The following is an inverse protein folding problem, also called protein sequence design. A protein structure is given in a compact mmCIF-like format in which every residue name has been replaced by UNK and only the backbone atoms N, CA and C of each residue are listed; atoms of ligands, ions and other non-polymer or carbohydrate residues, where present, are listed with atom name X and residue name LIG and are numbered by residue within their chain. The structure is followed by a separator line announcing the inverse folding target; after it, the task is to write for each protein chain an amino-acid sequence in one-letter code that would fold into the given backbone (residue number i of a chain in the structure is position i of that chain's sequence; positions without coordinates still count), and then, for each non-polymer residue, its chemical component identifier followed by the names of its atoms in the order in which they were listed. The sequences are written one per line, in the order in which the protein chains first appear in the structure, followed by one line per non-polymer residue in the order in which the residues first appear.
data_IF_261491878297
#
_entry.id   IF_261491878297
#
_cell.length_a   1.000
_cell.length_b   1.000
_cell.length_c   1.000
_cell.angle_alpha   90.00
_cell.angle_beta   90.00
_cell.angle_gamma   90.00
#
_symmetry.space_group_name_H-M   'P 1'
#
loop_
_entity.id
_entity.type
_entity.pdbx_description
1 polymer ?
#
# COMPACT_ATOMS: atom_id res chain seq x y z
N UNK A 1 -8.19 -14.73 -8.34
CA UNK A 1 -7.70 -13.59 -8.93
C UNK A 1 -6.45 -13.67 -8.30
N UNK A 2 -5.47 -13.47 -9.27
CA UNK A 2 -3.70 -13.59 -8.82
C UNK A 2 -3.69 -12.77 -7.85
N UNK A 3 -2.99 -12.38 -6.77
CA UNK A 3 -2.12 -11.51 -5.54
C UNK A 3 -1.44 -10.25 -6.07
N UNK A 4 -2.26 -9.24 -6.23
CA UNK A 4 -1.13 -7.94 -6.93
C UNK A 4 -0.45 -7.62 -5.53
N UNK A 5 0.90 -7.31 -5.99
CA UNK A 5 2.04 -7.14 -5.42
C UNK A 5 1.37 -5.83 -4.60
N UNK A 6 2.39 -5.54 -3.14
CA UNK A 6 2.06 -4.41 -2.50
C UNK A 6 0.82 -4.23 -1.99
N UNK A 7 -0.15 -4.69 -2.36
CA UNK A 7 -1.86 -4.84 -2.31
C UNK A 7 -1.88 -5.38 -0.68
N UNK A 8 -2.58 -4.75 0.18
CA UNK A 8 -2.49 -6.28 1.55
C UNK A 8 -4.45 -5.57 1.99
N UNK A 9 -5.05 -6.71 2.52
CA UNK A 9 -5.98 -6.90 3.37
C UNK A 9 -5.87 -6.31 4.89
N UNK A 10 -6.34 -5.30 5.54
CA UNK A 10 -6.57 -5.30 6.89
C UNK A 10 -7.87 -5.50 7.37
N UNK A 11 -7.89 -6.60 8.37
CA UNK A 11 -8.52 -7.45 9.01
C UNK A 11 -9.81 -6.63 9.94
N UNK A 12 -8.92 -5.60 10.33
CA UNK A 12 -9.57 -4.57 11.35
C UNK A 12 -10.65 -3.29 10.86
N UNK A 13 -10.27 -3.03 9.47
CA UNK A 13 -10.83 -2.31 8.80
C UNK A 13 -11.90 -3.37 7.93
N UNK A 14 -11.80 -4.64 7.53
CA UNK A 14 -12.29 -5.42 6.52
C UNK A 14 -11.72 -5.04 5.18
N UNK A 15 -10.93 -3.79 5.09
CA UNK A 15 -10.35 -3.27 3.85
C UNK A 15 -9.26 -3.42 2.85
N UNK A 16 -9.12 -3.27 1.55
CA UNK A 16 -7.87 -3.43 1.07
C UNK A 16 -7.07 -2.02 1.81
N UNK A 17 -5.51 -2.29 1.51
CA UNK A 17 -4.75 -1.12 1.27
C UNK A 17 -3.68 -1.10 0.53
N UNK A 18 -3.07 -0.22 -0.21
CA UNK A 18 -1.96 -0.27 -1.27
C UNK A 18 -0.45 0.32 -0.20
N UNK A 19 0.47 0.11 -0.68
CA UNK A 19 1.49 0.64 -0.49
C UNK A 19 2.75 1.34 -1.78
N UNK A 20 2.84 2.05 -1.69
CA UNK A 20 3.85 2.51 -3.04
C UNK A 20 5.05 3.14 -2.08
N UNK A 21 5.97 2.79 -2.94
CA UNK A 21 7.38 3.37 -2.64
C UNK A 21 7.76 4.21 -2.85
N UNK A 22 8.20 5.59 -2.62
CA UNK A 22 8.61 6.87 -3.29
C UNK A 22 9.74 6.52 -3.78
N UNK A 23 10.61 5.73 -3.49
CA UNK A 23 12.43 5.79 -3.29
C UNK A 23 13.04 5.84 -1.57
N UNK A 24 13.58 6.47 -2.05
CA UNK A 24 14.42 7.16 -0.41
C UNK A 24 14.79 8.75 -0.81
N UNK A 25 15.05 9.37 0.22
CA UNK A 25 15.19 10.62 0.96
C UNK A 25 16.02 10.99 0.84
N UNK A 26 16.63 11.71 -0.21
CA UNK A 26 18.02 11.82 -0.77
C UNK A 26 19.00 12.27 0.59
N UNK A 27 18.45 13.36 1.56
CA UNK A 27 18.96 13.89 2.66
C UNK A 27 19.27 12.92 3.89
N UNK A 28 18.02 12.33 4.14
CA UNK A 28 17.91 11.68 5.63
C UNK A 28 18.24 9.93 5.30
N UNK A 29 18.50 9.38 3.61
CA UNK A 29 18.74 8.15 3.31
C UNK A 29 17.63 7.49 3.68
N UNK A 30 15.76 7.79 4.37
CA UNK A 30 14.87 7.20 4.90
C UNK A 30 14.22 6.46 3.26
N UNK A 31 13.53 5.45 4.10
CA UNK A 31 12.84 4.92 2.83
C UNK A 31 11.42 6.01 2.92
N UNK A 32 10.66 6.55 1.39
CA UNK A 32 9.46 7.26 1.09
C UNK A 32 8.72 6.01 0.97
N UNK A 33 7.24 6.17 1.24
CA UNK A 33 6.23 5.54 1.57
C UNK A 33 5.11 6.49 1.80
N UNK A 34 3.91 6.00 0.24
CA UNK A 34 2.51 6.39 0.43
C UNK A 34 1.81 5.03 0.77
N UNK A 35 0.90 5.08 1.99
CA UNK A 35 -0.28 4.41 1.85
C UNK A 35 -1.10 4.88 1.47
N UNK A 36 -2.50 4.29 1.14
CA UNK A 36 -4.18 4.45 0.88
C UNK A 36 -4.73 3.34 1.29
N UNK A 37 -5.60 3.09 1.69
CA UNK A 37 -6.46 2.40 2.89
C UNK A 37 -8.27 2.69 2.28
N UNK A 38 -8.99 1.93 2.34
CA UNK A 38 -10.51 1.61 2.08
C UNK A 38 -11.04 1.25 0.62
N UNK A 39 -10.14 0.32 -0.02
CA UNK A 39 -10.54 -0.26 -1.13
C UNK A 39 -11.66 -1.15 -0.88
N UNK A 40 -12.40 -1.63 -1.79
CA UNK A 40 -13.33 -2.62 -1.65
C UNK A 40 -12.70 -4.21 -2.14
N UNK A 41 -11.59 -3.87 -3.43
CA UNK A 41 -11.47 -4.81 -3.95
C UNK A 41 -9.56 -4.79 -3.78
N UNK A 42 -9.06 -5.59 -3.68
CA UNK A 42 -7.79 -5.43 -4.16
C UNK A 42 -7.62 -4.45 -5.45
N UNK A 43 -8.35 -4.95 -6.57
CA UNK A 43 -8.38 -4.17 -8.10
C UNK A 43 -8.30 -2.69 -8.07
N UNK A 44 -9.05 -2.00 -6.78
CA UNK A 44 -8.89 -0.58 -6.55
C UNK A 44 -8.01 0.05 -5.57
N UNK A 45 -7.39 -0.77 -5.48
CA UNK A 45 -5.97 -0.43 -4.37
C UNK A 45 -5.10 -0.58 -4.88
#
# INVERSE_FOLDING_TARGET
MPKIPHVYYDKASSSYYAVASLGFDEVTGKRMQKKKRGFKTQTEA
#
